data_IF_391972131532
#
_entry.id   IF_391972131532
#
_cell.length_a   1.000
_cell.length_b   1.000
_cell.length_c   1.000
_cell.angle_alpha   90.00
_cell.angle_beta   90.00
_cell.angle_gamma   90.00
#
_symmetry.space_group_name_H-M   'P 1'
#
loop_
_entity.id
_entity.type
_entity.pdbx_description
1 polymer ?
#
# COMPACT_ATOMS: atom_id res chain seq x y z
N UNK A 1 -42.34 19.21 -43.12
CA UNK A 1 -41.13 19.14 -43.83
C UNK A 1 -40.26 20.79 -43.65
N UNK A 2 -39.41 20.09 -43.14
CA UNK A 2 -38.57 21.80 -43.50
C UNK A 2 -37.45 21.03 -42.46
N UNK A 3 -36.33 20.46 -43.58
CA UNK A 3 -34.93 20.23 -43.43
C UNK A 3 -33.96 21.36 -43.07
N UNK A 4 -32.55 21.23 -42.20
CA UNK A 4 -31.42 21.87 -42.97
C UNK A 4 -30.18 21.15 -41.81
N UNK A 5 -29.33 20.71 -42.39
CA UNK A 5 -28.10 20.46 -41.54
C UNK A 5 -27.41 21.60 -41.26
N UNK A 6 -26.59 22.15 -39.90
CA UNK A 6 -25.17 21.98 -39.75
C UNK A 6 -24.27 21.46 -38.66
N UNK A 7 -23.12 20.51 -39.30
CA UNK A 7 -21.89 20.42 -38.56
C UNK A 7 -21.37 21.21 -37.53
N UNK A 8 -21.16 21.34 -36.35
CA UNK A 8 -20.27 22.10 -35.97
C UNK A 8 -19.16 21.16 -35.22
N UNK A 9 -18.12 21.01 -35.63
CA UNK A 9 -16.96 20.34 -35.32
C UNK A 9 -16.48 21.88 -34.62
N UNK A 10 -16.19 21.56 -33.50
CA UNK A 10 -15.44 22.49 -32.23
C UNK A 10 -14.43 21.11 -31.56
N UNK A 11 -13.35 21.39 -31.96
CA UNK A 11 -12.00 21.66 -31.26
C UNK A 11 -11.67 20.48 -30.34
N UNK A 12 -11.44 19.60 -30.22
CA UNK A 12 -10.50 18.87 -29.46
C UNK A 12 -9.11 19.83 -28.62
N UNK A 13 -8.93 20.72 -28.07
CA UNK A 13 -7.80 21.15 -27.46
C UNK A 13 -7.26 20.59 -26.53
N UNK A 14 -5.98 19.47 -26.37
CA UNK A 14 -5.07 19.64 -25.50
C UNK A 14 -5.36 20.08 -24.44
N UNK A 15 -5.26 19.42 -23.39
CA UNK A 15 -4.56 19.45 -22.05
C UNK A 15 -3.15 18.09 -21.90
N UNK A 16 -2.26 18.31 -22.29
CA UNK A 16 -1.32 17.75 -21.79
C UNK A 16 -1.37 16.82 -20.87
N UNK A 17 -0.77 15.49 -20.79
CA UNK A 17 -0.12 14.57 -19.68
C UNK A 17 0.10 15.58 -18.56
N UNK A 18 -0.73 15.47 -17.72
CA UNK A 18 -0.08 16.14 -16.21
C UNK A 18 0.97 15.20 -15.99
N UNK A 19 1.92 15.86 -16.00
CA UNK A 19 3.66 15.30 -15.59
C UNK A 19 3.13 15.10 -14.02
N UNK A 20 3.23 13.31 -13.53
CA UNK A 20 3.05 13.16 -12.36
C UNK A 20 4.31 13.98 -11.55
N UNK A 21 4.12 14.74 -10.74
CA UNK A 21 5.18 15.56 -10.33
C UNK A 21 5.59 14.59 -9.25
N UNK A 22 7.17 14.17 -9.50
CA UNK A 22 8.04 13.80 -8.22
C UNK A 22 7.37 13.86 -7.14
N UNK A 23 6.41 12.98 -6.40
CA UNK A 23 6.33 13.01 -5.03
C UNK A 23 7.45 13.68 -4.46
N UNK A 24 7.14 15.27 -4.07
CA UNK A 24 8.21 15.45 -2.71
C UNK A 24 8.48 14.60 -2.17
N UNK A 25 9.96 14.03 -2.33
CA UNK A 25 10.51 13.29 -1.21
C UNK A 25 11.02 14.27 0.17
N UNK A 26 9.71 14.25 0.39
CA UNK A 26 10.20 15.11 2.01
C UNK A 26 11.37 14.27 2.49
N UNK A 27 12.57 14.76 3.02
CA UNK A 27 13.90 14.32 3.48
C UNK A 27 13.46 13.68 5.08
N UNK A 28 13.83 12.30 4.88
CA UNK A 28 12.67 11.70 6.28
C UNK A 28 13.34 12.32 7.50
N UNK A 29 12.50 12.94 7.89
CA UNK A 29 13.15 13.31 9.23
C UNK A 29 13.79 12.03 10.27
N UNK A 30 14.85 12.29 10.83
CA UNK A 30 15.42 10.78 11.71
C UNK A 30 14.32 10.51 12.93
N UNK A 31 12.93 9.81 12.33
CA UNK A 31 12.50 8.88 13.54
C UNK A 31 13.44 8.09 14.39
N UNK A 32 13.15 8.48 15.73
CA UNK A 32 13.87 7.75 16.85
C UNK A 32 13.00 6.63 17.04
N UNK A 33 12.10 6.03 16.60
CA UNK A 33 11.41 4.84 16.91
C UNK A 33 12.04 3.78 15.90
N UNK A 34 11.84 2.42 17.10
CA UNK A 34 12.31 1.51 16.76
C UNK A 34 11.59 0.81 14.97
N UNK A 35 10.44 0.82 14.97
CA UNK A 35 9.77 0.64 13.65
C UNK A 35 8.94 2.32 13.20
N UNK A 36 9.38 1.66 11.75
CA UNK A 36 9.13 2.55 10.75
C UNK A 36 7.34 2.45 11.10
N UNK A 37 6.66 4.20 10.66
CA UNK A 37 5.14 4.06 10.23
C UNK A 37 5.06 3.07 9.07
N UNK A 38 5.33 2.46 8.11
CA UNK A 38 5.14 1.59 7.42
C UNK A 38 5.05 0.87 7.59
N UNK A 39 5.72 0.23 8.64
CA UNK A 39 5.93 -1.39 9.43
C UNK A 39 4.73 -1.35 10.36
N UNK A 40 3.99 -0.12 11.03
CA UNK A 40 2.57 -0.41 12.21
C UNK A 40 1.59 -0.17 10.84
N UNK A 41 1.68 -0.04 9.77
CA UNK A 41 0.63 0.20 8.87
C UNK A 41 0.44 -1.62 8.72
N UNK A 42 1.31 -1.99 7.74
CA UNK A 42 1.24 -3.64 7.40
C UNK A 42 0.64 -4.44 8.29
N UNK A 43 1.60 -4.45 9.62
CA UNK A 43 0.79 -4.62 10.89
C UNK A 43 -0.58 -4.84 11.12
N UNK A 44 -1.14 -3.47 10.92
CA UNK A 44 -2.34 -2.72 10.88
C UNK A 44 -3.34 -3.97 10.13
N UNK A 45 -3.06 -3.49 8.95
CA UNK A 45 -3.64 -4.51 7.39
C UNK A 45 -3.74 -5.86 7.99
N UNK A 46 -2.31 -6.43 8.37
CA UNK A 46 -2.88 -7.96 8.48
C UNK A 46 -3.45 -8.16 9.74
N UNK A 47 -3.49 -7.95 10.56
CA UNK A 47 -4.24 -7.64 12.17
C UNK A 47 -5.65 -7.69 11.70
N UNK A 48 -5.94 -6.64 10.26
CA UNK A 48 -7.44 -6.34 10.19
C UNK A 48 -8.02 -7.47 9.04
N UNK A 49 -7.08 -8.19 8.34
CA UNK A 49 -7.53 -9.35 7.99
C UNK A 49 -7.94 -10.83 8.65
N UNK A 50 -6.97 -11.03 9.33
CA UNK A 50 -6.92 -11.89 10.34
C UNK A 50 -8.01 -11.76 11.32
N UNK A 51 -8.86 -10.88 11.85
CA UNK A 51 -9.68 -10.16 12.32
C UNK A 51 -10.79 -10.96 11.49
N UNK A 52 -10.78 -10.21 10.36
CA UNK A 52 -11.81 -10.59 8.94
C UNK A 52 -12.05 -12.23 9.08
N UNK A 53 -10.74 -13.57 9.12
CA UNK A 53 -10.67 -14.29 8.56
C UNK A 53 -9.99 -14.54 7.62
N UNK A 54 -9.28 -14.10 6.68
CA UNK A 54 -8.90 -13.66 5.66
C UNK A 54 -7.45 -13.66 5.41
N UNK A 55 -6.77 -13.73 6.56
CA UNK A 55 -5.44 -13.70 6.37
C UNK A 55 -5.22 -15.00 6.53
N UNK A 56 -4.45 -15.74 5.42
CA UNK A 56 -3.66 -17.18 5.22
C UNK A 56 -2.32 -17.16 5.56
N UNK A 57 -1.58 -18.56 6.03
CA UNK A 57 -0.22 -18.62 5.79
C UNK A 57 0.51 -18.68 4.69
N UNK A 58 1.42 -18.83 4.18
CA UNK A 58 1.98 -18.16 2.90
C UNK A 58 2.20 -20.00 2.67
N UNK A 59 2.96 -20.92 3.42
CA UNK A 59 3.13 -22.36 3.08
C UNK A 59 1.97 -23.32 3.22
N UNK A 60 1.29 -23.38 4.26
CA UNK A 60 0.09 -24.13 4.30
C UNK A 60 -1.02 -23.68 3.61
N UNK A 61 -1.46 -22.36 3.63
CA UNK A 61 -2.85 -22.15 3.15
C UNK A 61 -3.41 -21.76 3.86
N UNK A 62 -2.93 -22.09 5.42
CA UNK A 62 -4.16 -22.43 6.19
C UNK A 62 -4.49 -21.28 7.17
N UNK A 63 -5.71 -20.87 7.69
CA UNK A 63 -5.90 -19.62 8.28
C UNK A 63 -5.55 -19.18 8.91
N UNK A 64 -4.93 -17.99 9.22
CA UNK A 64 -4.37 -17.29 10.99
C UNK A 64 -5.39 -17.28 11.67
N UNK A 65 -4.73 -17.89 12.53
CA UNK A 65 -5.68 -18.11 14.33
C UNK A 65 -5.29 -17.21 15.11
N UNK A 66 -4.23 -16.96 15.55
CA UNK A 66 -3.35 -16.15 16.28
C UNK A 66 -2.56 -15.13 16.09
N UNK A 67 -3.26 -13.88 16.96
CA UNK A 67 -2.52 -12.38 16.83
C UNK A 67 -1.21 -12.83 16.52
N UNK A 68 -0.42 -13.12 17.02
CA UNK A 68 1.08 -13.34 17.46
C UNK A 68 1.65 -13.83 16.04
N UNK A 69 0.63 -14.59 14.73
CA UNK A 69 1.14 -15.07 13.72
C UNK A 69 1.12 -13.81 12.86
N UNK A 70 -0.29 -13.07 13.31
CA UNK A 70 -0.49 -11.78 11.77
C UNK A 70 0.68 -11.04 12.28
N UNK A 71 0.89 -10.54 13.37
CA UNK A 71 2.09 -9.89 13.76
C UNK A 71 3.52 -10.19 12.95
N UNK A 72 3.61 -11.49 13.08
CA UNK A 72 5.03 -12.14 12.71
C UNK A 72 4.94 -12.20 10.79
N UNK A 73 3.61 -12.08 10.21
CA UNK A 73 3.35 -12.41 9.23
C UNK A 73 3.50 -10.41 8.64
N UNK A 74 2.90 -9.54 8.97
CA UNK A 74 3.23 -8.58 9.13
C UNK A 74 4.22 -7.79 8.95
N UNK A 75 5.19 -7.76 10.00
CA UNK A 75 6.91 -7.80 10.42
C UNK A 75 7.79 -8.18 9.41
N UNK A 76 7.49 -9.18 8.64
CA UNK A 76 7.95 -10.17 7.49
C UNK A 76 7.75 -9.20 6.24
N UNK A 77 6.65 -9.05 5.97
CA UNK A 77 6.09 -8.47 4.91
C UNK A 77 6.85 -7.08 4.92
N UNK A 78 7.01 -6.44 5.80
CA UNK A 78 7.22 -5.11 6.06
C UNK A 78 8.99 -5.10 6.09
N UNK A 79 9.86 -6.01 6.74
CA UNK A 79 10.81 -5.92 6.04
C UNK A 79 11.05 -6.59 4.45
N UNK A 80 10.57 -7.35 3.82
CA UNK A 80 10.41 -7.47 2.37
C UNK A 80 10.43 -6.29 1.49
N UNK A 81 9.58 -5.00 2.34
CA UNK A 81 9.14 -3.98 1.39
C UNK A 81 10.11 -3.03 1.75
N UNK A 82 11.48 -3.21 2.59
CA UNK A 82 12.52 -2.39 3.15
C UNK A 82 11.89 -1.49 4.04
N UNK A 83 11.13 -1.78 5.21
CA UNK A 83 10.58 -0.69 6.09
C UNK A 83 11.90 -1.00 7.07
N UNK A 84 11.58 -0.02 8.18
CA UNK A 84 12.61 -0.27 9.32
C UNK A 84 12.03 -0.70 10.33
N UNK A 85 12.53 -2.03 10.51
CA UNK A 85 12.21 -2.70 11.19
C UNK A 85 13.18 -3.23 12.01
N UNK A 86 13.29 -3.38 13.67
CA UNK A 86 14.66 -4.35 14.13
C UNK A 86 14.77 -5.91 13.90
N UNK A 87 16.27 -6.35 13.62
CA UNK A 87 16.48 -7.69 13.53
C UNK A 87 15.86 -8.83 14.01
N UNK A 88 15.55 -9.98 13.91
CA UNK A 88 14.90 -10.98 14.88
C UNK A 88 16.36 -10.79 15.49
N UNK A 89 15.67 -11.56 16.93
CA UNK A 89 16.92 -11.54 18.37
C UNK A 89 17.78 -13.21 17.48
N UNK A 90 19.20 -13.05 17.33
CA UNK A 90 19.23 -14.57 17.14
C UNK A 90 19.38 -15.54 18.58
N UNK A 91 18.79 -16.61 17.83
CA UNK A 91 18.83 -17.82 19.24
C UNK A 91 20.11 -18.50 19.21
#
# INVERSE_FOLDING_TARGET
MATTKKAAKKTSTKKAASKKAPAKKTSAKKSTRKYSPSAGKQVETEMHEMKRGKLKSGRSGKKVTSRKQAIAIGLSEARKKGAKVPPPKKG
#
